data_IF_397921203996
#
_entry.id   IF_397921203996
#
_cell.length_a   1.000
_cell.length_b   1.000
_cell.length_c   1.000
_cell.angle_alpha   90.00
_cell.angle_beta   90.00
_cell.angle_gamma   90.00
#
_symmetry.space_group_name_H-M   'P 1'
#
loop_
_entity.id
_entity.type
_entity.pdbx_description
1 polymer ?
#
# COMPACT_ATOMS: atom_id res chain seq x y z
N UNK A 1 16.71 6.39 -6.06
CA UNK A 1 15.15 6.94 -5.97
C UNK A 1 14.64 6.78 -5.07
N UNK A 2 13.59 7.80 -4.75
CA UNK A 2 12.70 7.34 -3.23
C UNK A 2 11.64 6.08 -3.98
N UNK A 3 11.71 5.32 -2.71
CA UNK A 3 9.93 4.39 -2.79
C UNK A 3 8.92 4.59 -1.98
N UNK A 4 7.93 4.60 -2.18
CA UNK A 4 6.62 4.73 -1.29
C UNK A 4 5.93 3.45 -1.32
N UNK A 5 6.05 2.72 0.16
CA UNK A 5 5.01 1.68 0.47
C UNK A 5 3.95 2.04 1.17
N UNK A 6 3.30 2.09 1.15
CA UNK A 6 1.68 1.88 1.36
C UNK A 6 1.68 0.61 2.46
N UNK A 7 1.18 0.29 3.31
CA UNK A 7 0.86 -0.09 4.86
C UNK A 7 -0.33 -0.09 5.34
N UNK A 8 -1.05 -1.17 5.58
CA UNK A 8 -1.84 -1.37 6.43
C UNK A 8 -2.24 -2.14 7.64
N UNK A 9 -2.83 -1.72 8.65
CA UNK A 9 -2.77 -2.02 9.56
C UNK A 9 -4.30 -2.85 9.95
N UNK A 10 -4.11 -4.41 9.82
CA UNK A 10 -5.42 -5.53 10.04
C UNK A 10 -5.51 -6.30 11.20
N UNK A 11 -6.24 -7.05 11.33
CA UNK A 11 -6.25 -8.23 12.50
C UNK A 11 -5.12 -8.87 12.28
N UNK A 12 -4.41 -9.98 13.32
CA UNK A 12 -3.26 -10.53 12.74
C UNK A 12 -4.01 -11.57 12.20
N UNK A 13 -3.92 -12.69 11.24
CA UNK A 13 -3.70 -13.68 10.67
C UNK A 13 -3.72 -15.28 11.46
N UNK A 14 -3.40 -14.96 12.68
CA UNK A 14 -3.25 -16.13 13.70
C UNK A 14 -4.44 -15.66 14.27
N UNK A 15 -5.46 -14.63 14.60
CA UNK A 15 -6.02 -14.42 15.36
C UNK A 15 -7.46 -14.60 14.66
N UNK A 16 -8.13 -15.58 16.00
CA UNK A 16 -9.74 -16.21 14.77
C UNK A 16 -10.66 -14.59 15.16
N UNK A 17 -11.48 -14.26 13.71
CA UNK A 17 -12.00 -13.42 14.35
C UNK A 17 -13.51 -13.48 14.79
N UNK A 18 -14.05 -12.22 15.99
CA UNK A 18 -15.79 -13.10 16.54
C UNK A 18 -16.01 -11.91 15.82
N UNK A 19 -17.71 -12.52 15.29
CA UNK A 19 -18.60 -10.85 14.91
C UNK A 19 -19.03 -10.40 16.28
N UNK A 20 -19.37 -9.18 16.55
CA UNK A 20 -20.12 -8.52 17.56
C UNK A 20 -21.38 -9.52 18.19
N UNK A 21 -22.12 -9.14 19.25
CA UNK A 21 -23.24 -9.47 19.78
C UNK A 21 -24.41 -8.88 18.79
N UNK A 22 -24.61 -7.82 18.29
CA UNK A 22 -25.55 -7.35 17.65
C UNK A 22 -25.22 -7.55 16.10
N UNK A 23 -24.18 -8.24 15.58
CA UNK A 23 -24.57 -8.46 14.03
C UNK A 23 -23.73 -7.65 13.19
N UNK A 24 -23.34 -6.20 14.25
CA UNK A 24 -22.41 -4.96 13.24
C UNK A 24 -21.33 -4.85 12.70
N UNK A 25 -20.33 -6.02 12.87
CA UNK A 25 -19.39 -6.09 12.09
C UNK A 25 -18.45 -7.38 13.10
N UNK A 26 -17.43 -6.91 12.76
CA UNK A 26 -16.26 -7.76 13.48
C UNK A 26 -16.00 -7.00 14.93
N UNK A 27 -15.54 -7.89 16.27
CA UNK A 27 -14.77 -7.05 17.34
C UNK A 27 -13.92 -7.37 17.60
N UNK A 28 -13.40 -5.54 17.18
CA UNK A 28 -12.16 -5.66 17.32
C UNK A 28 -11.15 -5.19 18.68
N UNK A 29 -12.27 -5.48 19.83
CA UNK A 29 -11.56 -5.15 21.32
C UNK A 29 -10.66 -6.28 21.66
N UNK A 30 -9.41 -5.38 21.71
CA UNK A 30 -8.36 -6.36 22.53
C UNK A 30 -7.65 -7.47 21.70
N UNK A 31 -8.32 -7.13 20.09
CA UNK A 31 -7.65 -8.02 18.94
C UNK A 31 -6.21 -7.66 18.50
N UNK A 32 -5.26 -8.86 18.93
CA UNK A 32 -4.10 -8.40 18.43
C UNK A 32 -3.72 -7.90 17.05
N UNK A 33 -3.41 -7.01 16.69
CA UNK A 33 -3.19 -6.15 14.60
C UNK A 33 -2.10 -6.15 14.46
N UNK A 34 -2.08 -6.07 13.50
CA UNK A 34 -0.64 -6.23 12.53
C UNK A 34 -0.41 -5.42 11.10
N UNK A 35 0.90 -5.71 10.65
CA UNK A 35 0.66 -4.98 9.54
C UNK A 35 -0.02 -6.45 8.43
N UNK A 36 -0.27 -5.67 7.22
CA UNK A 36 -1.03 -6.59 6.37
C UNK A 36 -0.21 -7.46 5.42
N UNK A 37 0.03 -8.79 5.19
CA UNK A 37 1.60 -9.54 5.05
C UNK A 37 1.54 -9.25 3.89
N UNK A 38 0.67 -9.26 2.49
CA UNK A 38 1.50 -8.68 1.18
C UNK A 38 1.88 -7.18 1.85
N UNK A 39 1.76 -6.10 2.88
CA UNK A 39 2.08 -5.00 2.88
C UNK A 39 4.01 -4.83 3.16
N UNK A 40 3.49 -6.54 4.08
CA UNK A 40 5.04 -6.39 4.61
C UNK A 40 6.10 -7.23 3.82
N UNK A 41 5.38 -7.60 2.78
CA UNK A 41 6.41 -8.34 1.36
C UNK A 41 6.91 -7.01 0.50
N UNK A 42 5.93 -6.09 0.67
CA UNK A 42 5.83 -4.58 -0.49
C UNK A 42 7.28 -3.90 0.47
N UNK A 43 7.26 -3.76 1.86
CA UNK A 43 8.53 -3.28 2.65
C UNK A 43 9.50 -4.02 2.18
N UNK A 44 9.79 -5.32 2.13
CA UNK A 44 10.65 -6.39 2.14
C UNK A 44 11.12 -6.21 0.83
N UNK A 45 10.86 -5.80 0.07
CA UNK A 45 10.96 -5.85 -1.90
C UNK A 45 11.78 -4.37 -1.38
N UNK A 46 10.68 -3.64 -1.63
CA UNK A 46 11.47 -1.91 -1.00
C UNK A 46 12.99 -1.58 -0.50
N UNK A 47 13.40 -2.85 0.75
CA UNK A 47 14.45 -2.66 1.33
C UNK A 47 15.27 -3.47 0.44
N UNK A 48 15.13 -4.45 -0.32
CA UNK A 48 15.96 -5.41 -0.77
C UNK A 48 16.20 -4.46 -2.07
N UNK A 49 15.85 -3.69 -2.65
CA UNK A 49 16.03 -2.60 -3.95
C UNK A 49 16.95 -1.43 -3.17
N UNK A 50 16.70 -1.04 -2.29
CA UNK A 50 17.67 -0.23 -1.58
C UNK A 50 19.24 -0.51 -1.13
N UNK A 51 19.20 -1.61 -0.40
CA UNK A 51 20.21 -3.06 -0.23
C UNK A 51 21.16 -2.89 -1.72
N UNK A 52 20.51 -2.63 -3.05
CA UNK A 52 20.94 -2.95 -3.94
C UNK A 52 21.62 -2.01 -4.42
N UNK A 53 21.25 -0.68 -4.02
CA UNK A 53 21.43 0.31 -4.31
C UNK A 53 20.39 0.95 -5.40
N UNK A 54 19.39 0.40 -5.58
CA UNK A 54 18.44 1.25 -6.81
C UNK A 54 17.53 1.92 -6.15
N UNK A 55 17.56 1.85 -4.91
CA UNK A 55 16.71 2.94 -4.35
C UNK A 55 17.61 3.33 -3.12
N UNK A 56 16.92 4.99 -2.86
CA UNK A 56 17.82 5.81 -1.53
C UNK A 56 17.26 6.10 -0.77
N UNK A 57 15.92 6.03 -0.69
CA UNK A 57 15.29 6.01 0.57
C UNK A 57 13.59 5.32 0.67
N UNK A 58 13.44 4.43 2.12
CA UNK A 58 12.20 3.49 1.90
C UNK A 58 11.55 4.65 2.53
N UNK A 59 9.94 4.93 2.50
CA UNK A 59 9.29 5.87 3.22
C UNK A 59 8.01 4.95 3.28
N UNK A 60 7.24 4.69 3.94
CA UNK A 60 6.35 4.21 4.76
C UNK A 60 4.96 4.90 5.08
N UNK A 61 4.02 4.46 4.13
CA UNK A 61 2.48 5.33 4.31
C UNK A 61 1.32 4.72 5.11
N UNK A 62 0.73 5.16 5.85
CA UNK A 62 -0.29 4.20 6.40
C UNK A 62 -1.61 5.44 6.87
N UNK A 63 -2.36 5.55 6.33
CA UNK A 63 -3.99 5.58 6.17
C UNK A 63 -4.97 5.02 7.14
N UNK A 64 -4.91 5.77 8.10
CA UNK A 64 -6.25 4.77 9.29
C UNK A 64 -6.16 5.80 10.90
N UNK A 65 -6.69 5.09 11.37
CA UNK A 65 -6.75 5.56 12.95
C UNK A 65 -5.21 5.97 13.85
N UNK A 66 -4.93 7.23 14.69
CA UNK A 66 -3.60 6.76 15.29
C UNK A 66 -2.68 5.53 15.54
N UNK A 67 -3.78 4.63 15.83
CA UNK A 67 -3.07 3.38 16.34
C UNK A 67 -2.38 2.40 15.47
N UNK A 68 -2.87 3.54 14.04
CA UNK A 68 -1.98 2.63 12.56
C UNK A 68 -0.48 3.02 12.49
N UNK A 69 0.19 3.85 13.72
CA UNK A 69 1.49 3.96 13.93
C UNK A 69 1.73 2.59 14.49
N UNK A 70 1.67 1.93 14.64
CA UNK A 70 2.41 0.61 15.21
C UNK A 70 2.42 -0.03 14.55
N UNK A 71 1.76 0.18 13.08
CA UNK A 71 2.01 -0.88 11.89
C UNK A 71 3.18 0.08 11.21
N UNK A 72 3.34 1.58 11.36
CA UNK A 72 4.61 2.06 10.68
C UNK A 72 6.03 2.15 11.74
N UNK A 73 5.51 1.49 12.85
CA UNK A 73 7.15 1.01 13.66
C UNK A 73 7.61 0.02 12.98
N UNK A 74 6.60 -0.40 12.77
CA UNK A 74 6.90 -2.42 12.16
C UNK A 74 8.01 -1.74 11.27
N UNK A 75 7.51 -1.20 10.11
CA UNK A 75 7.84 -0.76 8.87
C UNK A 75 9.50 -0.48 8.49
N UNK A 76 9.28 0.56 9.91
CA UNK A 76 10.40 1.36 10.38
C UNK A 76 11.70 0.49 10.70
N UNK A 77 11.01 -0.73 11.70
CA UNK A 77 12.59 -1.77 12.39
C UNK A 77 12.52 -2.68 11.46
N UNK A 78 11.46 -3.03 10.13
CA UNK A 78 11.99 -4.17 8.99
C UNK A 78 13.17 -2.91 8.02
N UNK A 79 13.50 -1.25 8.23
CA UNK A 79 14.38 -0.91 7.35
C UNK A 79 13.93 0.20 6.73
N UNK A 80 13.12 0.73 7.10
CA UNK A 80 12.34 1.38 6.14
C UNK A 80 12.63 3.51 6.62
N UNK A 81 13.20 4.19 6.35
CA UNK A 81 14.04 5.47 6.63
C UNK A 81 12.88 6.39 6.98
N UNK A 82 11.58 6.52 6.56
CA UNK A 82 10.67 7.11 7.16
C UNK A 82 9.79 6.65 7.18
N UNK A 83 8.07 7.52 7.95
CA UNK A 83 7.01 7.07 7.86
C UNK A 83 5.80 7.75 7.68
N UNK A 84 4.90 8.25 7.19
CA UNK A 84 3.25 9.21 7.43
C UNK A 84 2.97 8.41 7.83
N UNK A 85 2.10 9.16 8.57
CA UNK A 85 1.02 8.59 9.16
C UNK A 85 0.13 9.60 8.59
N UNK A 86 -1.73 9.17 7.73
CA UNK A 86 -2.94 9.82 7.19
C UNK A 86 -3.40 9.47 8.60
N UNK A 87 -4.08 10.86 9.62
CA UNK A 87 -4.90 10.24 10.39
C UNK A 87 -6.53 10.05 9.53
N UNK A 88 -7.28 9.30 9.88
CA UNK A 88 -8.39 9.27 8.72
C UNK A 88 -9.60 7.79 9.49
N UNK A 89 -10.40 7.84 9.43
CA UNK A 89 -11.46 6.58 9.62
C UNK A 89 -12.17 6.22 8.62
N UNK A 90 -12.83 5.37 8.20
CA UNK A 90 -13.36 4.52 7.85
C UNK A 90 -13.22 4.82 6.12
N UNK A 91 -11.87 5.15 5.31
CA UNK A 91 -11.83 5.36 4.52
C UNK A 91 -11.32 4.20 3.53
N UNK A 92 -12.43 4.16 2.44
CA UNK A 92 -12.76 3.20 1.52
C UNK A 92 -11.75 3.28 -0.01
N UNK A 93 -10.97 2.36 -0.35
CA UNK A 93 -10.14 2.15 -1.13
C UNK A 93 -9.96 3.13 -2.03
N UNK A 94 -11.28 3.79 -2.63
CA UNK A 94 -11.13 5.38 -3.61
C UNK A 94 -10.44 6.51 -3.09
N UNK A 95 -11.45 6.56 -1.60
CA UNK A 95 -10.57 7.58 -0.65
C UNK A 95 -9.01 7.38 -0.43
N UNK A 96 -8.56 5.93 -0.21
CA UNK A 96 -7.11 5.70 0.41
C UNK A 96 -6.12 5.96 -1.02
N UNK A 97 -6.97 5.53 -1.93
CA UNK A 97 -5.92 6.41 -3.32
C UNK A 97 -5.61 7.13 -3.84
N UNK A 98 -6.63 8.48 -3.89
CA UNK A 98 -6.83 10.06 -4.03
C UNK A 98 -6.14 10.46 -2.37
N UNK A 99 -5.99 10.11 -1.16
CA UNK A 99 -4.78 10.58 -0.61
C UNK A 99 -3.51 9.84 -0.47
N UNK A 100 -3.27 8.82 -1.16
CA UNK A 100 -1.91 8.16 -1.66
C UNK A 100 -1.99 8.87 -2.81
N UNK A 101 -2.05 9.50 -3.63
CA UNK A 101 -1.79 10.62 -5.10
C UNK A 101 -1.54 12.05 -4.36
N UNK A 102 -1.80 12.56 -3.07
CA UNK A 102 -1.62 13.42 -2.72
C UNK A 102 -0.26 13.70 -2.39
N UNK A 103 -0.17 12.18 -1.32
CA UNK A 103 1.10 11.73 -1.00
C UNK A 103 2.65 11.89 -2.05
N UNK A 104 1.78 11.23 -3.04
CA UNK A 104 2.78 11.11 -4.43
C UNK A 104 3.38 12.84 -4.67
N UNK A 105 1.98 13.31 -4.71
CA UNK A 105 2.18 14.51 -4.97
C UNK A 105 3.68 15.59 -4.01
N UNK A 106 3.48 15.31 -2.91
CA UNK A 106 4.13 15.73 -1.81
C UNK A 106 5.89 15.41 -2.14
N UNK A 107 5.52 13.67 -1.73
CA UNK A 107 7.14 12.88 -2.08
C UNK A 107 7.82 13.01 -3.26
N UNK A 108 6.94 13.12 -4.51
CA UNK A 108 7.86 12.48 -5.57
C UNK A 108 8.39 11.50 -6.06
N UNK A 109 8.10 9.71 -5.10
CA UNK A 109 8.60 8.88 -5.12
C UNK A 109 8.82 8.41 -6.76
N UNK A 110 10.19 7.86 -7.15
CA UNK A 110 10.40 7.02 -8.36
C UNK A 110 9.63 5.57 -8.64
N UNK A 111 9.01 5.45 -7.72
CA UNK A 111 8.28 3.95 -7.64
C UNK A 111 7.27 3.51 -6.52
N UNK A 112 6.33 3.10 -6.36
CA UNK A 112 5.73 3.07 -5.47
C UNK A 112 5.49 1.38 -5.98
N UNK A 113 5.62 0.70 -4.59
CA UNK A 113 5.23 -0.96 -3.97
C UNK A 113 4.14 -0.86 -3.27
N UNK A 114 3.12 -1.48 -3.53
CA UNK A 114 1.52 -1.72 -2.50
C UNK A 114 1.57 -3.38 -2.29
N UNK A 115 0.99 -4.10 -1.35
CA UNK A 115 0.59 -5.31 -1.20
C UNK A 115 -0.48 -5.68 -2.21
N UNK A 116 -0.35 -6.25 -2.32
CA UNK A 116 -1.92 -7.32 -3.34
C UNK A 116 -3.14 -6.58 -2.89
N UNK A 117 -3.02 -7.13 -1.92
CA UNK A 117 -4.67 -6.61 -1.10
C UNK A 117 -4.42 -6.59 0.63
N UNK A 118 -5.41 -6.33 0.96
CA UNK A 118 -5.66 -6.51 2.46
C UNK A 118 -6.24 -8.06 2.42
N UNK A 119 -6.15 -8.28 3.61
CA UNK A 119 -6.37 -9.81 4.18
C UNK A 119 -7.62 -9.36 5.08
N UNK A 120 -8.06 -8.41 5.81
CA UNK A 120 -9.50 -7.71 6.13
C UNK A 120 -10.78 -7.61 5.32
N UNK A 121 -10.64 -7.44 3.94
CA UNK A 121 -11.45 -7.18 2.80
C UNK A 121 -11.22 -7.85 1.74
N UNK A 122 -10.35 -8.69 1.07
CA UNK A 122 -9.79 -8.35 -0.01
C UNK A 122 -10.28 -8.04 -1.60
N UNK A 123 -10.76 -6.83 -1.10
CA UNK A 123 -11.13 -5.75 -2.13
C UNK A 123 -9.40 -5.96 -3.07
N UNK A 124 -8.52 -5.83 -3.06
CA UNK A 124 -7.60 -5.96 -4.33
C UNK A 124 -7.89 -4.41 -5.46
N UNK A 125 -8.29 -3.10 -4.88
CA UNK A 125 -8.52 -2.24 -5.58
C UNK A 125 -7.46 -0.91 -5.46
N UNK A 126 -7.00 -0.64 -4.11
CA UNK A 126 -6.41 0.56 -4.21
C UNK A 126 -5.25 1.10 -4.82
N UNK A 127 -4.75 -0.51 -5.30
CA UNK A 127 -3.26 -0.31 -6.22
C UNK A 127 -3.65 0.31 -8.00
N UNK A 128 -4.83 -0.56 -8.09
CA UNK A 128 -5.74 0.31 -9.24
C UNK A 128 -5.95 1.27 -9.49
N UNK A 129 -6.55 1.56 -8.46
CA UNK A 129 -7.41 3.07 -8.50
C UNK A 129 -6.07 4.20 -8.26
N UNK A 130 -5.20 4.21 -7.66
CA UNK A 130 -3.81 4.73 -7.81
C UNK A 130 -3.56 4.85 -8.76
N UNK A 131 -3.61 3.67 -9.52
CA UNK A 131 -2.35 3.68 -10.98
C UNK A 131 -3.91 4.75 -11.75
N UNK A 132 -4.89 4.52 -11.99
CA UNK A 132 -5.49 5.00 -12.86
C UNK A 132 -5.70 6.60 -12.70
N UNK A 133 -5.50 7.13 -11.17
CA UNK A 133 -5.11 8.61 -10.86
C UNK A 133 -4.28 9.22 -11.75
N UNK A 134 -3.06 8.32 -11.50
CA UNK A 134 -1.97 8.58 -12.05
C UNK A 134 -1.78 8.86 -12.94
N UNK A 135 -2.65 7.94 -14.00
CA UNK A 135 -2.34 7.43 -15.08
C UNK A 135 -3.03 8.68 -16.13
N UNK A 136 -4.02 9.38 -15.30
CA UNK A 136 -5.11 10.32 -16.18
C UNK A 136 -4.12 11.90 -16.18
N UNK A 137 -2.96 11.97 -15.39
CA UNK A 137 -2.10 13.27 -15.18
C UNK A 137 -0.80 12.86 -16.34
N UNK A 138 -0.47 11.63 -16.88
CA UNK A 138 0.25 11.33 -17.77
C UNK A 138 0.07 11.80 -19.30
N UNK A 139 0.92 12.25 -20.06
CA UNK A 139 0.88 12.62 -21.47
C UNK A 139 -0.04 10.91 -22.07
N UNK A 140 -0.98 11.14 -22.80
CA UNK A 140 -1.47 10.28 -23.69
C UNK A 140 -0.32 8.89 -24.33
N UNK A 141 0.97 9.45 -24.77
CA UNK A 141 2.14 8.64 -25.20
C UNK A 141 2.67 7.54 -23.85
N UNK A 142 2.79 8.14 -22.75
CA UNK A 142 3.55 7.45 -21.66
C UNK A 142 1.77 6.80 -21.13
N UNK A 143 0.65 6.97 -21.02
CA UNK A 143 -0.27 5.98 -20.98
C UNK A 143 -0.35 4.79 -21.56
N UNK A 144 -0.41 4.98 -23.07
CA UNK A 144 -0.03 4.10 -23.94
C UNK A 144 1.53 3.10 -23.91
N UNK A 145 1.91 3.32 -23.47
CA UNK A 145 3.74 2.88 -23.12
C UNK A 145 3.34 1.89 -22.32
N UNK A 146 2.66 2.14 -21.27
CA UNK A 146 2.29 1.11 -19.95
C UNK A 146 1.53 0.12 -20.66
N UNK A 147 0.12 0.85 -21.18
CA UNK A 147 -0.89 -0.54 -21.59
C UNK A 147 -0.01 -1.75 -22.25
N UNK A 148 0.79 -0.92 -23.24
CA UNK A 148 1.47 -2.05 -24.13
C UNK A 148 2.31 -2.88 -23.04
N UNK A 149 2.94 -2.14 -22.42
CA UNK A 149 3.80 -3.17 -21.00
C UNK A 149 2.71 -4.05 -20.15
N UNK A 150 1.31 -3.91 -19.87
CA UNK A 150 0.89 -4.63 -19.41
C UNK A 150 -0.01 -5.66 -20.24
N UNK A 151 -0.41 -5.53 -21.38
CA UNK A 151 -0.59 -6.02 -22.19
C UNK A 151 0.32 -7.22 -22.89
N UNK A 152 1.40 -7.30 -23.43
CA UNK A 152 2.72 -7.60 -23.25
C UNK A 152 3.23 -9.14 -22.39
N UNK A 153 2.77 -8.50 -20.98
CA UNK A 153 2.99 -9.47 -19.83
C UNK A 153 1.94 -10.22 -19.37
N UNK A 154 1.00 -10.30 -19.93
CA UNK A 154 -0.26 -11.01 -20.02
C UNK A 154 -1.45 -11.11 -18.89
N UNK A 155 -2.82 -11.30 -19.30
CA UNK A 155 -3.44 -11.53 -18.45
C UNK A 155 -3.20 -12.61 -16.87
N UNK A 156 -2.45 -13.52 -17.24
CA UNK A 156 -2.02 -14.39 -16.04
C UNK A 156 -0.53 -13.83 -15.26
N UNK A 157 -0.46 -12.74 -15.80
CA UNK A 157 0.60 -11.86 -14.47
C UNK A 157 -0.23 -11.20 -13.54
N UNK A 158 -1.13 -11.72 -12.86
CA UNK A 158 -2.02 -10.52 -11.48
C UNK A 158 -0.12 -10.16 -10.70
N UNK A 159 -0.24 -8.93 -11.36
CA UNK A 159 0.94 -8.28 -10.47
C UNK A 159 0.86 -8.14 -8.98
N UNK A 160 1.38 -8.37 -8.34
CA UNK A 160 1.09 -7.90 -7.02
C UNK A 160 1.63 -6.44 -6.44
N UNK A 161 2.38 -5.91 -7.65
CA UNK A 161 3.03 -5.00 -7.46
C UNK A 161 2.51 -3.89 -8.66
N UNK A 162 2.05 -2.83 -8.18
CA UNK A 162 1.33 -1.53 -9.29
C UNK A 162 2.87 -0.92 -9.10
N UNK A 163 3.87 -1.05 -10.35
CA UNK A 163 5.29 -0.66 -10.59
C UNK A 163 4.11 0.81 -11.54
N UNK A 164 5.08 2.01 -10.64
CA UNK A 164 5.35 3.22 -11.43
C UNK A 164 6.54 3.77 -11.95
N UNK A 165 7.22 3.89 -12.53
CA UNK A 165 7.81 4.38 -12.84
C UNK A 165 7.94 5.82 -13.01
N UNK A 166 8.62 6.86 -12.62
CA UNK A 166 8.30 8.85 -13.52
C UNK A 166 10.12 8.40 -13.91
#
# INVERSE_FOLDING_TARGET
MKILVPVKRVIDYNVKPRVKPDGSGVDLANVKMSMNPFDEIAVEEAIRLKEKGVATEVVAVSIGPDKAQETLRTALAMGADRAILIVAEDVEPLGVAKLLSKVMDEEAPGLVILGKQAIDDDSNQTGQMLAALQASDLPKAVANALDSVTASLGTSAVMPLALFAQ
#
